data_IF_550630232645
#
_entry.id   IF_550630232645
#
_cell.length_a   1.000
_cell.length_b   1.000
_cell.length_c   1.000
_cell.angle_alpha   90.00
_cell.angle_beta   90.00
_cell.angle_gamma   90.00
#
_symmetry.space_group_name_H-M   'P 1'
#
loop_
_entity.id
_entity.type
_entity.pdbx_description
1 polymer ?
#
# COMPACT_ATOMS: atom_id res chain seq x y z
N UNK A 1 -2.32 -5.94 -10.78
CA UNK A 1 -2.34 -4.59 -10.35
C UNK A 1 -1.22 -5.01 -8.61
N UNK A 2 0.05 -4.70 -8.43
CA UNK A 2 1.47 -5.03 -7.68
C UNK A 2 1.00 -5.30 -6.49
N UNK A 3 0.14 -4.46 -5.39
CA UNK A 3 0.30 -4.70 -4.06
C UNK A 3 -1.27 -6.18 -4.26
N UNK A 4 -2.35 -6.08 -4.74
CA UNK A 4 -3.39 -7.42 -4.55
C UNK A 4 -2.82 -9.02 -5.20
N UNK A 5 -1.62 -8.52 -5.74
CA UNK A 5 -0.83 -9.96 -6.81
C UNK A 5 0.38 -9.69 -5.52
N UNK A 6 0.82 -9.26 -4.95
CA UNK A 6 1.99 -10.05 -3.55
C UNK A 6 1.21 -10.07 -2.70
N UNK A 7 -0.27 -9.80 -2.30
CA UNK A 7 -0.96 -10.13 -1.29
C UNK A 7 -1.28 -11.85 -1.45
N UNK A 8 -2.12 -12.30 -2.79
CA UNK A 8 -2.62 -13.09 -3.32
C UNK A 8 -1.01 -14.17 -3.82
N UNK A 9 0.02 -14.15 -4.16
CA UNK A 9 0.66 -14.84 -4.66
C UNK A 9 2.09 -14.93 -4.15
N UNK A 10 2.14 -14.05 -3.09
CA UNK A 10 3.60 -13.92 -1.67
C UNK A 10 3.59 -14.25 -0.83
N UNK A 11 2.62 -12.93 -0.24
CA UNK A 11 1.93 -13.51 1.03
C UNK A 11 0.94 -14.44 1.72
N UNK A 12 0.40 -14.56 0.85
CA UNK A 12 -0.38 -16.05 0.94
C UNK A 12 0.18 -16.96 1.15
N UNK A 13 0.10 -17.94 1.95
CA UNK A 13 0.45 -19.73 1.53
C UNK A 13 -0.81 -20.28 2.33
N UNK A 14 -1.74 -20.92 1.73
CA UNK A 14 -2.76 -21.69 2.26
C UNK A 14 -2.25 -23.16 3.37
N UNK A 15 -0.75 -23.41 2.57
CA UNK A 15 -0.37 -24.86 2.87
C UNK A 15 0.39 -24.94 4.49
N UNK A 16 -0.06 -23.56 4.67
CA UNK A 16 1.29 -23.60 5.76
C UNK A 16 0.28 -23.62 7.18
N UNK A 17 0.53 -24.80 8.12
CA UNK A 17 -0.02 -24.70 9.12
C UNK A 17 0.05 -23.58 10.58
N UNK A 18 1.42 -23.02 10.13
CA UNK A 18 1.74 -22.11 11.18
C UNK A 18 0.77 -21.02 11.67
N UNK A 19 0.97 -20.15 12.67
CA UNK A 19 -0.28 -19.73 13.17
C UNK A 19 -0.63 -18.08 12.46
N UNK A 20 0.73 -17.83 12.53
CA UNK A 20 1.21 -16.72 11.72
C UNK A 20 0.71 -16.72 10.68
N UNK A 21 0.89 -17.67 9.94
CA UNK A 21 0.96 -17.45 8.42
C UNK A 21 -0.70 -17.74 8.18
N UNK A 22 -1.35 -18.28 8.79
CA UNK A 22 -3.36 -18.03 9.44
C UNK A 22 -3.55 -16.14 9.56
N UNK A 23 -2.54 -15.81 10.20
CA UNK A 23 -3.20 -14.59 10.21
C UNK A 23 -2.92 -13.61 8.67
N UNK A 24 -1.81 -14.17 8.20
CA UNK A 24 -1.69 -12.68 7.04
C UNK A 24 -2.49 -13.85 5.98
N UNK A 25 -2.86 -14.96 5.81
CA UNK A 25 -3.68 -15.74 5.12
C UNK A 25 -5.17 -14.56 4.74
N UNK A 26 -6.05 -14.61 6.14
CA UNK A 26 -7.08 -13.68 6.72
C UNK A 26 -7.10 -12.27 5.87
N UNK A 27 -6.17 -11.45 6.04
CA UNK A 27 -5.57 -10.13 5.90
C UNK A 27 -5.63 -10.15 4.42
N UNK A 28 -4.80 -10.78 3.75
CA UNK A 28 -4.42 -10.96 2.02
C UNK A 28 -5.74 -10.94 1.22
N UNK A 29 -6.93 -11.86 1.76
CA UNK A 29 -8.36 -11.75 1.21
C UNK A 29 -8.97 -10.85 1.19
N UNK A 30 -8.85 -9.90 2.32
CA UNK A 30 -9.79 -8.32 2.19
C UNK A 30 -8.65 -7.57 1.06
N UNK A 31 -7.08 -7.04 1.38
CA UNK A 31 -6.32 -6.74 0.91
C UNK A 31 -5.66 -6.86 -0.43
N UNK A 32 -6.12 -7.96 -1.24
CA UNK A 32 -5.88 -8.22 -2.40
C UNK A 32 -7.12 -7.67 -3.81
N UNK A 33 -8.24 -6.88 -2.69
CA UNK A 33 -9.43 -5.96 -3.64
C UNK A 33 -9.04 -5.23 -3.71
N UNK A 34 -8.40 -4.20 -2.38
CA UNK A 34 -8.73 -2.67 -2.41
C UNK A 34 -7.85 -1.55 -3.72
N UNK A 35 -7.25 -2.33 -4.78
CA UNK A 35 -6.95 -1.81 -5.72
C UNK A 35 -8.57 -1.52 -6.48
N UNK A 36 -9.41 -1.96 -6.14
CA UNK A 36 -10.96 -2.29 -6.96
C UNK A 36 -11.24 -0.39 -6.72
N UNK A 37 -11.14 -0.05 -5.25
CA UNK A 37 -11.37 1.02 -4.60
C UNK A 37 -10.82 2.35 -5.67
N UNK A 38 -9.18 2.15 -5.52
CA UNK A 38 -8.34 2.51 -6.29
C UNK A 38 -8.85 3.17 -7.81
N UNK A 39 -9.10 2.60 -8.41
CA UNK A 39 -9.77 2.24 -9.97
C UNK A 39 -11.45 3.26 -9.82
N UNK A 40 -12.04 3.23 -9.18
CA UNK A 40 -13.33 3.85 -8.94
C UNK A 40 -13.23 5.18 -8.46
N UNK A 41 -12.39 5.45 -7.60
CA UNK A 41 -11.69 7.01 -6.93
C UNK A 41 -11.05 7.73 -8.39
N UNK A 42 -10.33 7.28 -9.27
CA UNK A 42 -9.44 7.51 -10.18
C UNK A 42 -10.97 8.21 -11.68
N UNK A 43 -11.96 6.81 -11.52
CA UNK A 43 -13.32 7.17 -12.44
C UNK A 43 -13.57 8.42 -11.96
N UNK A 44 -13.91 8.43 -10.45
CA UNK A 44 -14.20 9.75 -10.09
C UNK A 44 -14.39 11.13 -10.24
N UNK A 45 -12.40 11.35 -9.90
CA UNK A 45 -11.80 11.71 -10.06
C UNK A 45 -11.71 12.43 -11.51
N UNK A 46 -12.26 12.00 -12.46
CA UNK A 46 -12.29 11.93 -14.07
C UNK A 46 -10.98 11.56 -14.55
N UNK A 47 -10.06 11.20 -13.73
CA UNK A 47 -8.97 10.54 -14.29
C UNK A 47 -8.87 9.31 -15.54
N UNK A 48 -10.13 8.59 -15.88
CA UNK A 48 -10.30 7.26 -16.90
C UNK A 48 -10.21 8.30 -18.28
N UNK A 49 -9.11 8.25 -18.51
CA UNK A 49 -8.87 8.86 -20.34
C UNK A 49 -8.63 7.63 -21.38
N UNK A 50 -9.17 7.84 -21.96
CA UNK A 50 -8.94 7.07 -23.36
C UNK A 50 -7.66 7.04 -23.83
N UNK A 51 -6.26 5.94 -24.06
CA UNK A 51 -5.32 6.51 -24.61
C UNK A 51 -4.65 5.36 -25.32
N UNK A 52 -3.47 5.45 -26.26
CA UNK A 52 -3.52 3.96 -26.70
C UNK A 52 -2.96 3.03 -26.06
N UNK A 53 -2.70 2.03 -26.67
CA UNK A 53 -2.20 0.83 -25.58
C UNK A 53 -0.60 1.11 -25.52
N UNK A 54 -0.29 1.59 -26.56
CA UNK A 54 1.43 2.01 -26.23
C UNK A 54 1.60 3.02 -25.66
N UNK A 55 0.77 4.58 -25.25
CA UNK A 55 0.88 5.51 -24.45
C UNK A 55 0.89 4.87 -22.60
N UNK A 56 -0.24 3.90 -22.39
CA UNK A 56 -0.48 3.49 -21.92
C UNK A 56 0.73 2.53 -20.91
N UNK A 57 1.49 1.30 -21.76
CA UNK A 57 2.50 0.74 -21.59
C UNK A 57 3.54 1.84 -21.73
N UNK A 58 3.98 2.70 -21.98
CA UNK A 58 4.89 3.60 -22.01
C UNK A 58 4.92 4.61 -20.48
N UNK A 59 3.71 5.17 -20.08
CA UNK A 59 2.96 5.94 -18.79
C UNK A 59 3.31 4.42 -17.95
N UNK A 60 3.02 3.67 -18.18
CA UNK A 60 3.33 2.54 -16.78
C UNK A 60 4.67 2.08 -16.48
N UNK A 61 5.53 2.33 -17.66
CA UNK A 61 6.98 1.58 -17.47
C UNK A 61 7.88 2.95 -17.43
N UNK A 62 7.29 4.52 -17.56
CA UNK A 62 8.32 5.49 -17.41
C UNK A 62 8.98 5.65 -16.30
N UNK A 63 9.82 6.66 -16.17
CA UNK A 63 10.84 7.02 -15.15
C UNK A 63 9.62 8.08 -13.96
N UNK A 64 8.75 8.25 -14.42
CA UNK A 64 7.67 8.98 -13.27
C UNK A 64 6.93 8.02 -12.61
N UNK A 65 6.78 7.11 -13.11
CA UNK A 65 6.03 5.73 -12.41
C UNK A 65 6.85 4.56 -11.57
N UNK A 66 8.64 5.13 -11.85
CA UNK A 66 9.83 4.41 -11.24
C UNK A 66 9.38 3.63 -10.06
N UNK A 67 9.33 4.80 -9.21
CA UNK A 67 9.30 4.66 -7.39
C UNK A 67 7.85 4.22 -7.09
N UNK A 68 6.96 3.84 -7.91
CA UNK A 68 5.65 3.26 -7.61
C UNK A 68 5.57 1.51 -8.01
N UNK A 69 6.85 1.44 -9.34
CA UNK A 69 7.14 0.08 -9.20
C UNK A 69 8.63 -0.20 -8.13
N UNK A 70 9.26 0.39 -7.77
CA UNK A 70 10.14 -0.26 -6.85
C UNK A 70 9.21 -0.43 -5.30
N UNK A 71 8.52 0.04 -4.82
CA UNK A 71 7.30 -0.51 -3.44
C UNK A 71 7.33 -1.71 -3.91
N UNK A 72 6.99 -2.41 -4.69
CA UNK A 72 6.40 -3.60 -5.37
C UNK A 72 7.17 -4.33 -5.50
N UNK A 73 8.47 -4.08 -6.01
CA UNK A 73 9.28 -4.82 -6.39
C UNK A 73 10.36 -5.11 -5.00
N UNK A 74 10.29 -3.94 -4.24
CA UNK A 74 11.09 -4.30 -2.66
C UNK A 74 10.15 -4.96 -1.87
N UNK A 75 8.88 -5.31 -1.53
CA UNK A 75 8.27 -5.86 -1.13
C UNK A 75 8.23 -7.42 -1.55
N UNK A 76 8.28 -7.48 -2.71
CA UNK A 76 8.51 -9.06 -3.62
C UNK A 76 9.92 -9.83 -2.46
N UNK A 77 11.04 -8.60 -3.07
CA UNK A 77 12.21 -9.31 -2.25
C UNK A 77 12.51 -9.45 -0.43
N UNK A 78 11.44 -8.65 -0.08
CA UNK A 78 11.54 -8.72 1.20
C UNK A 78 11.07 -9.97 1.82
N UNK A 79 9.99 -10.25 1.17
CA UNK A 79 8.80 -11.71 1.58
C UNK A 79 8.53 -12.84 0.98
N UNK A 80 9.12 -12.91 -0.42
CA UNK A 80 9.31 -14.02 -1.11
C UNK A 80 10.19 -15.10 -0.70
N UNK A 81 10.94 -15.24 0.73
CA UNK A 81 11.34 -15.99 1.15
C UNK A 81 11.57 -16.05 2.67
N UNK A 82 10.77 -14.92 2.88
CA UNK A 82 10.76 -14.81 4.90
C UNK A 82 9.80 -15.54 5.05
N UNK A 83 10.32 -15.86 6.69
CA UNK A 83 9.67 -16.79 7.45
C UNK A 83 8.38 -16.18 7.52
N UNK A 84 7.20 -16.53 8.41
CA UNK A 84 5.91 -16.04 8.63
C UNK A 84 5.71 -14.51 9.81
N UNK A 85 7.07 -14.93 10.14
CA UNK A 85 7.24 -13.35 11.39
C UNK A 85 7.89 -12.39 10.48
N UNK A 86 8.92 -12.70 9.78
CA UNK A 86 9.43 -11.60 8.60
C UNK A 86 8.08 -11.26 8.27
N UNK A 87 7.56 -11.84 7.34
CA UNK A 87 5.97 -11.56 6.38
C UNK A 87 5.56 -10.64 7.44
N UNK A 88 4.99 -11.35 8.56
CA UNK A 88 4.05 -10.12 9.30
C UNK A 88 4.14 -8.45 9.63
N UNK A 89 5.66 -8.65 9.51
CA UNK A 89 6.17 -7.75 10.21
C UNK A 89 6.39 -6.44 8.93
N UNK A 90 6.44 -7.02 7.96
CA UNK A 90 6.30 -6.64 6.22
C UNK A 90 5.41 -5.69 6.49
N UNK A 91 3.90 -6.53 6.19
CA UNK A 91 2.58 -6.23 7.08
C UNK A 91 2.31 -4.91 7.67
N UNK A 92 2.57 -5.84 8.80
CA UNK A 92 2.59 -4.26 9.64
C UNK A 92 3.38 -2.85 9.66
N UNK A 93 4.41 -3.09 8.80
CA UNK A 93 4.87 -2.00 8.58
C UNK A 93 4.10 -0.98 7.12
N UNK A 94 3.90 -1.91 6.34
CA UNK A 94 3.08 -1.55 5.36
C UNK A 94 1.56 -0.82 5.19
N UNK A 95 1.37 -1.40 6.88
CA UNK A 95 -0.58 -0.84 6.89
C UNK A 95 0.02 0.09 7.84
N UNK A 96 1.29 0.22 8.27
CA UNK A 96 1.10 1.64 9.50
C UNK A 96 1.51 2.98 8.13
N UNK A 97 2.34 2.47 7.16
CA UNK A 97 2.51 3.58 5.97
C UNK A 97 0.95 3.88 5.52
N UNK A 98 0.17 2.83 5.54
CA UNK A 98 -1.18 3.32 5.01
C UNK A 98 -1.65 4.03 5.72
N UNK A 99 -1.68 3.86 7.23
CA UNK A 99 -2.13 5.04 8.54
C UNK A 99 -1.85 6.25 8.01
N UNK A 100 -0.91 5.71 7.91
CA UNK A 100 -0.22 7.45 8.19
C UNK A 100 -0.96 8.38 6.89
N UNK A 101 -0.51 7.61 5.62
CA UNK A 101 -1.18 8.77 4.37
C UNK A 101 -2.36 8.63 4.36
N UNK A 102 -3.48 7.77 5.31
CA UNK A 102 -4.81 7.97 5.02
C UNK A 102 -5.37 9.06 6.33
N UNK A 103 -4.90 9.03 6.93
CA UNK A 103 -5.07 9.98 8.25
C UNK A 103 -4.96 11.43 7.95
N UNK A 104 -4.16 11.73 6.62
CA UNK A 104 -3.79 12.74 5.90
C UNK A 104 -5.00 12.79 4.96
N UNK A 105 -5.20 11.77 3.93
CA UNK A 105 -5.96 12.02 2.74
C UNK A 105 -7.26 11.77 3.44
N UNK A 106 -7.87 10.87 3.69
CA UNK A 106 -9.56 10.70 4.14
C UNK A 106 -10.36 12.22 4.63
N UNK A 107 -9.56 12.80 5.20
CA UNK A 107 -9.98 14.51 5.49
C UNK A 107 -10.20 14.86 4.31
N UNK A 108 -8.84 15.02 3.54
CA UNK A 108 -9.02 15.79 2.08
C UNK A 108 -10.07 15.62 1.56
N UNK A 109 -10.04 14.38 1.12
CA UNK A 109 -11.11 13.67 0.41
C UNK A 109 -12.80 13.99 0.65
N UNK A 110 -12.88 13.99 1.90
CA UNK A 110 -14.26 14.20 2.79
C UNK A 110 -14.49 16.14 2.12
N UNK A 111 -13.55 16.57 2.74
CA UNK A 111 -13.42 18.00 2.26
C UNK A 111 -14.07 18.78 0.94
N UNK A 112 -13.79 17.69 0.18
CA UNK A 112 -13.54 17.73 -1.70
C UNK A 112 -14.60 17.30 -2.16
N UNK A 113 -15.41 16.25 -1.31
CA UNK A 113 -16.54 15.60 -1.85
C UNK A 113 -17.89 16.09 -2.90
N UNK A 114 -18.02 17.32 -2.57
CA UNK A 114 -18.94 18.29 -3.30
C UNK A 114 -18.72 18.62 -4.71
N UNK A 115 -17.23 19.24 -4.72
CA UNK A 115 -16.54 18.72 -6.26
C UNK A 115 -16.54 17.60 -6.72
N UNK A 116 -15.94 16.91 -5.99
CA UNK A 116 -15.92 15.42 -6.86
C UNK A 116 -17.44 15.40 -7.60
N UNK A 117 -18.14 15.19 -6.15
CA UNK A 117 -19.38 14.85 -6.92
C UNK A 117 -19.94 13.25 -6.20
N UNK A 118 -19.10 12.36 -5.51
CA UNK A 118 -19.00 11.23 -5.12
C UNK A 118 -18.31 11.31 -3.86
N UNK A 119 -18.10 10.22 -3.01
CA UNK A 119 -17.51 9.62 -1.77
C UNK A 119 -16.16 8.83 -2.22
N UNK A 120 -14.75 9.49 -1.49
CA UNK A 120 -13.98 8.41 -2.45
C UNK A 120 -14.03 7.47 -1.39
N UNK A 121 -13.39 6.17 -1.87
CA UNK A 121 -13.57 4.56 -1.22
C UNK A 121 -12.04 4.88 -0.73
N UNK A 122 -10.68 4.38 -1.88
CA UNK A 122 -10.00 4.05 -1.34
C UNK A 122 -9.28 5.56 -0.13
N UNK A 123 -9.11 6.72 -1.38
CA UNK A 123 -8.43 7.76 -0.47
C UNK A 123 -9.71 8.19 0.63
N UNK A 124 -10.75 7.43 1.02
CA UNK A 124 -11.75 8.15 2.02
C UNK A 124 -11.75 7.57 3.54
N UNK A 125 -13.08 7.75 3.76
CA UNK A 125 -12.59 6.92 5.64
C UNK A 125 -12.76 5.95 5.19
N UNK A 126 -13.42 5.23 3.97
CA UNK A 126 -13.84 3.46 3.63
C UNK A 126 -12.67 2.80 4.23
N UNK A 127 -11.22 3.30 3.72
CA UNK A 127 -10.26 2.68 3.53
C UNK A 127 -9.59 2.50 5.25
N UNK A 128 -9.81 3.37 6.08
CA UNK A 128 -9.55 3.32 7.39
C UNK A 128 -10.54 2.87 7.65
N UNK A 129 -11.73 2.74 7.77
CA UNK A 129 -12.72 1.98 8.43
C UNK A 129 -12.90 0.50 8.19
N UNK A 130 -12.50 0.04 7.35
CA UNK A 130 -12.61 -1.70 7.14
C UNK A 130 -10.92 -2.07 7.57
N UNK A 131 -9.79 -0.90 7.83
CA UNK A 131 -8.28 -1.48 8.29
C UNK A 131 -8.47 -1.20 9.66
N UNK A 132 -9.30 -0.69 10.63
CA UNK A 132 -9.86 -0.78 11.94
C UNK A 132 -9.49 -2.28 12.43
N UNK A 133 -9.81 -3.05 11.50
CA UNK A 133 -9.23 -4.44 12.07
C UNK A 133 -7.67 -4.67 11.48
N UNK A 134 -6.57 -4.04 11.94
CA UNK A 134 -5.47 -4.50 12.37
C UNK A 134 -4.94 -6.06 11.52
N UNK A 135 -4.15 -6.59 10.76
CA UNK A 135 -4.19 -8.18 11.03
C UNK A 135 -4.34 -8.66 11.90
N UNK A 136 -4.02 -7.80 13.17
CA UNK A 136 -3.90 -8.15 14.44
C UNK A 136 -5.38 -7.83 15.63
N UNK A 137 -5.90 -7.61 15.11
CA UNK A 137 -7.27 -6.80 15.94
C UNK A 137 -8.52 -8.17 16.45
N UNK A 138 -8.04 -9.43 16.32
CA UNK A 138 -8.62 -10.20 17.08
C UNK A 138 -8.00 -10.46 18.31
N UNK A 139 -8.92 -10.77 19.47
CA UNK A 139 -8.17 -11.21 20.57
C UNK A 139 -6.64 -12.19 20.54
N UNK A 140 -7.31 -13.18 20.01
CA UNK A 140 -6.60 -14.49 20.10
C UNK A 140 -5.37 -14.06 19.51
N UNK A 141 -4.86 -12.71 18.14
CA UNK A 141 -3.78 -12.78 18.06
C UNK A 141 -2.77 -11.52 18.37
N UNK A 142 -3.60 -10.68 19.35
CA UNK A 142 -2.56 -10.05 20.14
C UNK A 142 -2.18 -10.87 21.24
N UNK A 143 -2.69 -12.15 21.74
CA UNK A 143 -1.93 -12.98 22.73
C UNK A 143 -0.53 -13.14 21.96
N UNK A 144 -0.68 -13.89 20.73
CA UNK A 144 -0.05 -14.89 19.37
C UNK A 144 1.01 -13.34 19.74
N UNK A 145 1.02 -12.38 19.15
CA UNK A 145 2.49 -11.43 18.78
C UNK A 145 3.05 -10.87 20.22
N UNK A 146 2.49 -10.97 21.44
CA UNK A 146 2.65 -10.38 22.71
C UNK A 146 3.25 -11.41 23.19
N UNK A 147 3.54 -13.14 22.40
CA UNK A 147 4.17 -13.78 23.13
C UNK A 147 5.26 -14.15 22.11
N UNK A 148 5.32 -13.38 20.53
CA UNK A 148 6.39 -13.56 20.10
C UNK A 148 7.85 -13.38 21.02
N UNK A 149 9.00 -14.21 20.67
CA UNK A 149 9.90 -13.67 21.25
C UNK A 149 11.33 -13.84 19.80
N UNK A 150 12.09 -12.61 20.24
CA UNK A 150 13.14 -12.73 19.21
C UNK A 150 14.22 -12.61 19.98
N UNK A 151 15.25 -13.39 18.99
CA UNK A 151 16.83 -13.22 19.41
C UNK A 151 17.18 -11.60 19.44
N UNK A 152 18.47 -11.46 19.53
CA UNK A 152 19.10 -9.70 19.26
C UNK A 152 19.48 -9.96 17.74
N UNK A 153 19.34 -10.61 17.03
CA UNK A 153 19.80 -10.89 15.83
C UNK A 153 18.32 -10.76 14.80
N UNK A 154 17.45 -11.70 15.33
CA UNK A 154 16.11 -11.42 14.74
C UNK A 154 15.58 -10.11 14.85
N UNK A 155 15.54 -9.41 15.91
CA UNK A 155 15.68 -8.27 16.10
C UNK A 155 16.15 -7.19 15.01
N UNK A 156 17.56 -7.38 15.55
CA UNK A 156 18.12 -6.31 14.39
C UNK A 156 17.66 -6.69 12.98
N UNK A 157 17.17 -7.74 12.26
CA UNK A 157 16.72 -8.47 11.36
C UNK A 157 15.43 -7.77 10.78
N UNK A 158 14.39 -7.11 11.86
CA UNK A 158 13.31 -6.68 12.01
C UNK A 158 13.51 -5.40 11.60
N UNK A 159 14.23 -4.90 12.63
CA UNK A 159 14.00 -3.63 12.23
C UNK A 159 14.65 -3.12 10.95
N UNK A 160 15.62 -3.88 10.33
CA UNK A 160 16.17 -3.36 8.94
C UNK A 160 14.85 -3.76 7.61
N UNK A 161 14.16 -4.87 7.83
CA UNK A 161 13.13 -5.16 7.39
C UNK A 161 11.95 -3.31 7.28
N UNK A 162 11.65 -3.20 8.56
CA UNK A 162 10.81 -1.94 8.58
C UNK A 162 11.44 -0.43 8.15
N UNK A 163 12.58 -0.39 8.07
CA UNK A 163 13.21 0.74 8.03
C UNK A 163 13.55 0.56 6.33
N UNK A 164 13.61 -0.35 5.73
CA UNK A 164 13.41 -0.62 4.43
C UNK A 164 12.01 -0.49 3.63
N UNK A 165 10.92 -0.74 4.57
CA UNK A 165 9.80 -0.51 4.02
C UNK A 165 9.18 0.97 3.92
N UNK A 166 9.51 1.59 4.80
CA UNK A 166 9.22 3.31 4.78
C UNK A 166 10.17 3.99 4.71
N UNK A 167 11.10 3.27 4.29
CA UNK A 167 12.28 3.92 3.38
C UNK A 167 11.68 3.89 1.51
N UNK A 168 11.09 2.76 1.18
CA UNK A 168 10.96 2.29 -0.60
C UNK A 168 9.29 3.83 -0.72
N UNK A 169 8.45 3.58 0.48
CA UNK A 169 7.37 4.29 0.35
C UNK A 169 7.84 5.70 0.73
N UNK A 170 8.82 5.96 1.53
CA UNK A 170 8.93 7.60 1.78
C UNK A 170 9.36 8.10 -0.04
N UNK A 171 10.19 7.23 -0.22
CA UNK A 171 11.06 7.82 -1.62
C UNK A 171 9.69 7.56 -2.79
N UNK A 172 8.76 6.48 -2.93
CA UNK A 172 7.55 7.06 -3.69
C UNK A 172 6.78 8.11 -3.73
N UNK A 173 6.29 8.58 -2.01
CA UNK A 173 5.88 9.60 -2.15
C UNK A 173 6.26 10.92 -2.21
N UNK A 174 7.80 11.38 -2.14
CA UNK A 174 8.27 12.10 -2.80
C UNK A 174 8.30 12.14 -4.18
N UNK A 175 8.97 11.28 -4.83
CA UNK A 175 8.58 11.18 -5.95
C UNK A 175 7.27 11.59 -6.86
N UNK A 176 5.89 11.39 -5.85
CA UNK A 176 4.35 11.71 -6.49
C UNK A 176 4.77 13.85 -6.02
N UNK A 177 5.31 14.09 -4.88
CA UNK A 177 5.21 15.41 -4.70
C UNK A 177 6.08 16.11 -5.81
N UNK A 178 7.05 15.54 -5.99
CA UNK A 178 8.31 15.96 -7.54
C UNK A 178 7.42 16.17 -8.18
N UNK A 179 6.45 15.13 -8.86
CA UNK A 179 5.70 15.32 -9.81
C UNK A 179 4.47 16.04 -10.61
N UNK A 180 3.71 16.01 -9.08
CA UNK A 180 2.77 16.94 -8.69
C UNK A 180 3.60 18.91 -9.08
N UNK A 181 4.60 19.02 -8.54
CA UNK A 181 5.11 20.48 -8.37
C UNK A 181 5.48 20.51 -9.30
N UNK A 182 6.10 19.53 -10.37
CA UNK A 182 6.74 19.86 -11.96
C UNK A 182 5.24 19.72 -12.98
N UNK A 183 4.60 19.24 -12.38
CA UNK A 183 3.11 19.68 -13.73
C UNK A 183 2.52 20.89 -12.99
N UNK A 184 2.49 21.12 -11.80
CA UNK A 184 1.69 22.52 -11.45
C UNK A 184 2.86 23.77 -12.16
N UNK A 185 4.06 24.37 -12.17
CA UNK A 185 4.78 24.90 -13.11
C UNK A 185 4.32 24.35 -14.59
N UNK A 186 4.10 23.63 -15.26
CA UNK A 186 3.40 23.34 -16.51
C UNK A 186 2.20 24.26 -17.04
N UNK A 187 1.60 23.62 -16.12
CA UNK A 187 -0.12 24.54 -16.02
C UNK A 187 0.44 26.08 -16.06
N UNK A 188 1.22 26.65 -14.71
CA UNK A 188 1.21 28.10 -14.97
C UNK A 188 1.83 28.46 -16.34
N UNK A 189 2.85 27.73 -16.57
CA UNK A 189 3.41 28.19 -18.42
C UNK A 189 2.47 27.91 -19.47
N UNK A 190 1.89 27.30 -19.57
CA UNK A 190 0.37 27.23 -20.33
C UNK A 190 -0.59 28.24 -20.07
N UNK A 191 -1.19 28.69 -19.21
CA UNK A 191 -2.04 29.88 -18.82
C UNK A 191 -1.46 31.52 -19.16
N UNK A 192 0.20 31.58 -19.04
CA UNK A 192 0.65 32.75 -19.25
C UNK A 192 0.63 33.11 -21.17
#
# INVERSE_FOLDING_TARGET
MGFGELNKYVLRDETSDDPIQKIINKHTYEDDHHWLWYLEDLQNLGMNHSVSFTQSLRFLWSEETRAARQVIYELYRLTAKATPIQRLIVVEAVEATGNEFFEVMAPISYQHRSEIGSNMLFFGHVHLSVETGHATGTQDLENIIQNIHLSEEECQEAFELVETVFKVFSDFLDSMLSYAQKSKNVRVLQAV
#
